data_IF_959077884978
#
_entry.id   IF_959077884978
#
_cell.length_a   1.000
_cell.length_b   1.000
_cell.length_c   1.000
_cell.angle_alpha   90.00
_cell.angle_beta   90.00
_cell.angle_gamma   90.00
#
_symmetry.space_group_name_H-M   'P 1'
#
loop_
_entity.id
_entity.type
_entity.pdbx_description
1 polymer ?
#
# COMPACT_ATOMS: atom_id res chain seq x y z
N UNK A 1 -19.25 7.97 -6.93
CA UNK A 1 -17.49 7.21 -7.21
C UNK A 1 -16.57 8.35 -7.41
N UNK A 2 -15.92 9.31 -6.54
CA UNK A 2 -15.60 10.20 -6.46
C UNK A 2 -14.26 10.07 -7.21
N UNK A 3 -13.61 9.81 -8.56
CA UNK A 3 -12.63 10.27 -9.76
C UNK A 3 -11.40 9.03 -9.26
N UNK A 4 -11.07 8.45 -9.53
CA UNK A 4 -9.86 7.75 -9.46
C UNK A 4 -8.96 8.80 -9.05
N UNK A 5 -8.17 8.76 -7.50
CA UNK A 5 -7.56 9.44 -7.46
C UNK A 5 -6.04 9.49 -8.39
N UNK A 6 -6.37 10.75 -9.19
CA UNK A 6 -4.76 10.25 -9.89
C UNK A 6 -4.19 9.09 -10.94
N UNK A 7 -5.13 8.14 -10.91
CA UNK A 7 -4.67 6.68 -11.35
C UNK A 7 -3.66 6.14 -10.78
N UNK A 8 -3.38 5.92 -9.41
CA UNK A 8 -3.28 5.26 -8.69
C UNK A 8 -4.09 4.18 -8.52
N UNK A 9 -3.10 3.00 -8.10
CA UNK A 9 -3.87 1.33 -7.85
C UNK A 9 -4.88 1.15 -6.67
N UNK A 10 -6.07 0.99 -6.60
CA UNK A 10 -6.86 0.77 -5.48
C UNK A 10 -6.50 -0.98 -4.83
N UNK A 11 -6.59 -0.73 -3.46
CA UNK A 11 -5.57 -2.07 -2.33
C UNK A 11 -5.96 -2.25 -1.72
N UNK A 12 -6.29 -3.06 -0.74
CA UNK A 12 -6.87 -3.65 0.54
C UNK A 12 -4.88 -4.10 1.31
N UNK A 13 -4.72 -3.85 2.13
CA UNK A 13 -3.84 -3.90 2.81
C UNK A 13 -3.95 -4.96 4.22
N UNK A 14 -3.42 -6.10 4.70
CA UNK A 14 -3.53 -5.79 6.23
C UNK A 14 -2.22 -5.41 6.82
N UNK A 15 -2.50 -4.96 8.02
CA UNK A 15 -1.54 -4.69 8.98
C UNK A 15 -1.87 -4.67 10.14
N UNK A 16 -1.40 -5.51 11.31
CA UNK A 16 -2.04 -6.16 13.06
C UNK A 16 -3.48 -6.37 12.72
N UNK A 17 -3.42 -7.16 12.03
CA UNK A 17 -5.35 -7.63 11.82
C UNK A 17 -5.93 -6.93 11.66
N UNK A 18 -6.02 -5.73 11.36
CA UNK A 18 -6.88 -4.80 10.68
C UNK A 18 -6.75 -4.80 9.20
N UNK A 19 -7.87 -4.54 8.66
CA UNK A 19 -7.72 -4.46 7.06
C UNK A 19 -7.56 -2.80 6.80
N UNK A 20 -7.37 -2.49 5.82
CA UNK A 20 -6.49 -0.82 5.46
C UNK A 20 -7.48 -1.39 3.96
N UNK A 21 -7.90 -0.01 3.74
CA UNK A 21 -8.26 0.28 2.01
C UNK A 21 -7.88 1.86 1.87
N UNK A 22 -7.07 1.67 0.47
CA UNK A 22 -6.65 3.04 0.08
C UNK A 22 -6.15 2.65 -1.62
N UNK A 23 -5.23 3.34 -2.13
CA UNK A 23 -5.06 3.25 -2.98
C UNK A 23 -3.25 3.15 -3.15
N UNK A 24 -2.71 2.40 -3.69
CA UNK A 24 -1.47 2.11 -3.89
C UNK A 24 -0.46 3.27 -4.48
N UNK A 25 0.28 4.36 -4.13
CA UNK A 25 1.31 4.85 -3.96
C UNK A 25 2.44 4.55 -4.81
N UNK A 26 3.21 3.73 -4.26
CA UNK A 26 4.24 3.07 -4.94
C UNK A 26 4.99 2.06 -3.99
N UNK A 27 6.23 1.08 -4.28
CA UNK A 27 7.26 0.40 -3.47
C UNK A 27 8.18 0.75 -3.32
N UNK A 28 8.63 0.73 -1.90
CA UNK A 28 10.41 1.28 -1.44
C UNK A 28 10.57 0.20 -0.55
N UNK A 29 11.93 0.32 -0.94
CA UNK A 29 12.70 -0.82 0.20
C UNK A 29 13.43 0.09 0.97
N UNK A 30 13.67 -0.60 1.97
CA UNK A 30 14.90 -0.16 3.26
C UNK A 30 15.60 -1.27 3.28
N UNK A 31 16.57 -0.76 3.98
CA UNK A 31 17.40 -1.98 4.42
C UNK A 31 18.60 -2.25 3.31
N UNK A 32 19.62 -2.96 4.20
CA UNK A 32 20.96 -2.91 3.23
C UNK A 32 20.73 -4.54 2.73
N UNK A 33 22.10 -4.82 1.80
CA UNK A 33 21.95 -6.56 1.78
C UNK A 33 22.62 -7.22 3.22
N UNK A 34 22.89 -6.60 4.17
CA UNK A 34 23.22 -7.69 5.23
C UNK A 34 22.52 -7.11 6.28
N UNK A 35 21.55 -6.80 6.32
CA UNK A 35 20.69 -6.18 7.39
C UNK A 35 19.13 -7.12 7.43
N UNK A 36 18.88 -7.64 6.06
CA UNK A 36 17.86 -7.61 5.01
C UNK A 36 17.29 -6.76 4.51
N UNK A 37 16.75 -7.13 3.46
CA UNK A 37 16.13 -6.29 2.75
C UNK A 37 14.52 -6.15 2.67
N UNK A 38 14.03 -5.08 3.49
CA UNK A 38 12.57 -4.76 3.60
C UNK A 38 11.79 -4.28 2.57
N UNK A 39 10.78 -4.90 1.74
CA UNK A 39 10.07 -4.33 1.11
C UNK A 39 8.23 -3.24 1.42
N UNK A 40 8.30 -2.48 1.16
CA UNK A 40 7.08 -1.68 2.28
C UNK A 40 6.38 -1.15 0.73
N UNK A 41 5.29 -1.11 1.16
CA UNK A 41 4.07 0.07 0.55
C UNK A 41 3.76 0.76 0.68
N UNK A 42 3.79 2.24 -0.09
CA UNK A 42 3.45 3.37 0.50
C UNK A 42 1.97 3.23 0.18
N UNK A 43 0.82 4.03 0.95
CA UNK A 43 -0.46 3.48 0.71
C UNK A 43 -1.02 4.83 0.75
N UNK A 44 -1.98 5.53 0.00
CA UNK A 44 -3.02 6.29 0.56
C UNK A 44 -4.30 6.06 1.17
N UNK A 45 -4.95 6.27 2.45
CA UNK A 45 -6.23 6.16 3.01
C UNK A 45 -7.06 6.64 2.25
N UNK A 46 -8.19 5.96 2.81
CA UNK A 46 -9.82 6.86 2.42
C UNK A 46 -9.68 8.24 3.07
N UNK A 47 -9.02 8.32 3.82
CA UNK A 47 -9.23 9.50 4.76
C UNK A 47 -8.02 10.36 4.08
N UNK A 48 -7.28 10.16 3.25
CA UNK A 48 -6.01 11.15 2.46
C UNK A 48 -4.93 10.82 3.36
N UNK A 49 -4.63 10.26 4.38
CA UNK A 49 -3.45 10.12 5.40
C UNK A 49 -2.47 9.19 4.65
N UNK A 50 -1.27 8.76 4.94
CA UNK A 50 -0.10 8.06 4.16
C UNK A 50 0.30 7.12 5.05
N UNK A 51 0.59 5.87 5.11
CA UNK A 51 0.96 4.99 5.86
C UNK A 51 1.79 4.02 4.87
N UNK A 52 2.26 3.58 5.58
CA UNK A 52 3.41 2.11 5.12
C UNK A 52 3.08 0.57 5.61
N UNK A 53 3.15 -0.15 4.99
CA UNK A 53 3.13 -1.17 5.10
C UNK A 53 4.23 -2.63 4.61
N UNK A 54 4.30 -3.50 5.03
CA UNK A 54 4.83 -4.73 4.20
C UNK A 54 4.38 -5.07 2.87
N UNK A 55 5.23 -4.89 1.52
CA UNK A 55 4.66 -5.04 0.56
C UNK A 55 3.46 -6.48 0.31
N UNK A 56 4.12 -7.71 0.93
CA UNK A 56 3.27 -8.98 0.83
C UNK A 56 2.14 -9.00 1.45
N UNK A 57 1.62 -7.77 2.14
CA UNK A 57 0.46 -7.94 3.11
C UNK A 57 -0.43 -7.02 2.21
N UNK A 58 -0.29 -6.76 1.14
CA UNK A 58 -0.70 -5.71 0.16
C UNK A 58 -1.75 -6.72 -0.96
N UNK A 59 -3.23 -6.53 -1.45
CA UNK A 59 -3.60 -7.54 -2.35
C UNK A 59 -4.35 -5.93 -3.25
N UNK A 60 -4.30 -6.29 -4.76
CA UNK A 60 -4.62 -5.04 -5.86
C UNK A 60 -6.20 -5.80 -5.89
N UNK A 61 -7.40 -4.89 -6.04
CA UNK A 61 -8.03 -5.25 -6.20
C UNK A 61 -8.50 -4.81 -8.03
N UNK A 62 -9.58 -5.80 -7.98
CA UNK A 62 -9.36 -6.22 -9.68
C UNK A 62 -10.54 -4.16 -9.75
N UNK A 63 -9.99 -3.75 -10.88
CA UNK A 63 -10.35 -3.43 -11.53
C UNK A 63 -11.49 -3.96 -12.91
N UNK A 64 -13.01 -3.40 -12.55
CA UNK A 64 -13.96 -3.59 -13.66
C UNK A 64 -14.30 -2.38 -14.56
#
# INVERSE_FOLDING_TARGET
>A
MRESRNGLRPITAKQYNKELKGYLICFNQEGSLEDGIGLYAAIELEDGSVTQVDAYNVKFEDIK
#
